data_IF_051107193428
#
_entry.id   IF_051107193428
#
_cell.length_a   1.000
_cell.length_b   1.000
_cell.length_c   1.000
_cell.angle_alpha   90.00
_cell.angle_beta   90.00
_cell.angle_gamma   90.00
#
_symmetry.space_group_name_H-M   'P 1'
#
loop_
_entity.id
_entity.type
_entity.pdbx_description
1 polymer ?
#
# COMPACT_ATOMS: atom_id res chain seq x y z
N UNK A 1 -18.51 50.44 -13.23
CA UNK A 1 -17.88 49.27 -12.14
C UNK A 1 -17.10 48.21 -13.24
N UNK A 2 -15.46 48.45 -12.93
CA UNK A 2 -14.06 47.77 -13.86
C UNK A 2 -14.16 47.15 -13.07
N UNK A 3 -14.71 46.23 -13.91
CA UNK A 3 -13.59 44.48 -13.43
C UNK A 3 -12.69 44.51 -13.64
N UNK A 4 -11.25 44.16 -12.74
CA UNK A 4 -9.90 44.10 -12.83
C UNK A 4 -9.85 42.52 -13.19
N UNK A 5 -9.16 42.17 -14.36
CA UNK A 5 -8.50 41.11 -14.41
C UNK A 5 -7.82 40.55 -13.96
N UNK A 6 -7.47 39.57 -12.72
CA UNK A 6 -6.30 39.20 -12.09
C UNK A 6 -5.76 38.08 -13.14
N UNK A 7 -4.93 38.70 -13.91
CA UNK A 7 -3.88 37.41 -14.87
C UNK A 7 -2.60 37.15 -13.80
N UNK A 8 -2.87 36.17 -12.96
CA UNK A 8 -2.26 36.10 -11.98
C UNK A 8 -1.29 34.85 -12.36
N UNK A 9 0.19 34.83 -13.28
CA UNK A 9 1.22 34.51 -13.25
C UNK A 9 1.21 33.37 -11.91
N UNK A 10 0.60 31.58 -12.21
CA UNK A 10 1.46 30.95 -11.19
C UNK A 10 2.12 29.96 -11.62
N UNK A 11 2.87 29.90 -12.17
CA UNK A 11 3.82 28.87 -12.49
C UNK A 11 4.59 28.72 -11.36
N UNK A 12 3.90 27.77 -10.58
CA UNK A 12 4.91 27.38 -9.27
C UNK A 12 4.98 25.88 -9.18
N UNK A 13 6.03 25.59 -9.64
CA UNK A 13 6.63 24.28 -10.45
C UNK A 13 5.80 23.34 -9.68
N UNK A 14 5.33 22.69 -10.51
CA UNK A 14 4.87 20.99 -10.31
C UNK A 14 6.35 20.33 -10.81
N UNK A 15 7.06 20.40 -9.65
CA UNK A 15 8.29 19.55 -9.76
C UNK A 15 8.04 18.40 -9.16
N UNK A 16 6.87 17.80 -9.15
CA UNK A 16 6.64 16.57 -8.81
C UNK A 16 7.46 15.43 -9.81
N UNK A 17 8.89 15.79 -9.97
CA UNK A 17 9.48 14.54 -10.38
C UNK A 17 9.06 13.53 -9.67
N UNK A 18 8.20 12.08 -10.22
CA UNK A 18 8.30 11.45 -10.07
C UNK A 18 9.06 9.93 -9.30
N UNK A 19 9.11 10.48 -7.95
CA UNK A 19 9.93 9.21 -6.67
C UNK A 19 8.81 7.69 -6.00
N UNK A 20 7.90 8.28 -6.95
CA UNK A 20 7.44 7.01 -6.89
C UNK A 20 7.94 6.45 -7.87
N UNK A 21 8.54 4.99 -8.14
CA UNK A 21 8.90 4.03 -9.04
C UNK A 21 7.66 2.88 -9.20
N UNK A 22 6.58 4.12 -9.63
CA UNK A 22 5.24 3.35 -9.47
C UNK A 22 5.13 3.45 -10.99
N UNK A 23 4.68 1.85 -11.67
CA UNK A 23 4.14 1.81 -13.37
C UNK A 23 3.17 2.59 -13.32
N UNK A 24 3.14 3.81 -14.85
CA UNK A 24 1.72 4.62 -14.90
C UNK A 24 0.62 3.98 -15.96
N UNK A 25 -0.07 3.46 -15.92
CA UNK A 25 -1.18 2.86 -16.71
C UNK A 25 -2.32 3.36 -16.99
N UNK A 26 -2.19 3.21 -18.85
CA UNK A 26 -2.78 3.98 -19.54
C UNK A 26 -3.68 3.22 -20.57
N UNK A 27 -5.39 3.67 -20.66
CA UNK A 27 -6.62 2.60 -20.93
C UNK A 27 -6.69 3.12 -22.45
N UNK A 28 -6.44 2.84 -23.36
CA UNK A 28 -6.77 3.54 -24.46
C UNK A 28 -6.86 2.75 -25.80
N UNK A 29 -6.70 3.58 -26.87
CA UNK A 29 -7.27 3.03 -28.42
C UNK A 29 -5.80 2.75 -29.06
N UNK A 30 -5.33 2.01 -30.08
CA UNK A 30 -4.45 1.98 -30.87
C UNK A 30 -4.98 1.94 -32.72
N UNK A 31 -5.11 3.41 -33.44
CA UNK A 31 -5.55 2.90 -34.69
C UNK A 31 -4.02 2.85 -35.42
N UNK A 32 -4.16 1.98 -36.45
CA UNK A 32 -2.93 1.39 -36.92
C UNK A 32 -3.48 1.68 -38.48
N UNK A 33 -2.41 2.38 -39.30
CA UNK A 33 -3.43 2.61 -40.92
C UNK A 33 -2.50 1.85 -41.79
N UNK A 34 -1.55 2.20 -41.35
CA UNK A 34 0.11 0.59 -42.25
C UNK A 34 0.09 -0.64 -41.29
N UNK A 35 0.58 -1.69 -41.50
CA UNK A 35 1.36 -2.63 -40.60
C UNK A 35 2.29 -2.18 -39.89
N UNK A 36 2.13 -2.25 -38.57
CA UNK A 36 3.66 -1.87 -38.05
C UNK A 36 4.19 -3.30 -37.82
N UNK A 37 5.61 -3.34 -37.87
CA UNK A 37 6.31 -4.23 -37.11
C UNK A 37 6.95 -4.15 -36.08
N UNK A 38 7.11 -4.68 -34.54
CA UNK A 38 7.49 -4.21 -32.95
C UNK A 38 8.64 -5.61 -33.21
N UNK A 39 10.18 -5.29 -32.75
CA UNK A 39 11.00 -6.32 -32.77
C UNK A 39 10.77 -6.79 -31.31
N UNK A 40 10.46 -7.89 -31.00
CA UNK A 40 10.34 -8.62 -29.56
C UNK A 40 11.08 -9.19 -29.02
N UNK A 41 11.37 -9.24 -27.88
CA UNK A 41 12.02 -9.96 -26.89
C UNK A 41 12.83 -11.04 -27.24
N UNK A 42 12.29 -11.50 -27.79
CA UNK A 42 12.91 -13.20 -28.11
C UNK A 42 12.97 -13.21 -29.45
N UNK A 43 13.56 -12.02 -30.03
CA UNK A 43 13.52 -11.60 -31.76
C UNK A 43 12.63 -12.05 -32.75
N UNK A 44 11.38 -12.35 -32.23
CA UNK A 44 10.11 -12.58 -32.86
C UNK A 44 9.75 -11.40 -33.47
N UNK A 45 9.62 -11.14 -34.58
CA UNK A 45 8.80 -10.05 -34.94
C UNK A 45 7.61 -9.89 -34.61
N UNK A 46 6.55 -8.99 -33.93
CA UNK A 46 4.84 -8.97 -34.03
C UNK A 46 4.62 -8.18 -35.46
N UNK A 47 4.13 -8.53 -35.85
CA UNK A 47 3.22 -7.71 -36.59
C UNK A 47 1.94 -7.20 -36.53
N UNK A 48 1.41 -6.18 -36.59
CA UNK A 48 -0.02 -5.78 -35.95
C UNK A 48 -0.86 -4.68 -37.25
N UNK A 49 -1.51 -5.79 -37.96
CA UNK A 49 -2.30 -5.26 -39.02
C UNK A 49 -2.72 -4.05 -38.97
N UNK A 50 -3.34 -2.77 -40.23
CA UNK A 50 -4.30 -2.27 -40.14
C UNK A 50 -5.69 -2.42 -39.48
N UNK A 51 -6.04 -1.49 -38.67
CA UNK A 51 -7.49 -1.60 -37.74
C UNK A 51 -7.25 -0.95 -36.31
N UNK A 52 -8.34 -0.80 -35.73
CA UNK A 52 -8.44 -0.09 -34.34
C UNK A 52 -8.57 -1.17 -33.50
N UNK A 53 -7.55 -0.80 -31.99
CA UNK A 53 -7.27 -1.67 -31.40
C UNK A 53 -7.46 -1.36 -30.09
N UNK A 54 -8.44 -1.91 -29.05
CA UNK A 54 -8.25 -1.63 -27.15
C UNK A 54 -7.01 -1.77 -26.98
N UNK A 55 -5.86 -1.05 -26.63
CA UNK A 55 -4.56 -1.03 -26.24
C UNK A 55 -4.42 -0.46 -24.41
N UNK A 56 -4.07 -1.36 -23.81
CA UNK A 56 -3.20 -1.16 -22.54
C UNK A 56 -1.94 -0.72 -22.61
N UNK A 57 -1.60 0.54 -22.26
CA UNK A 57 -0.19 0.57 -22.21
C UNK A 57 0.39 1.47 -20.37
N UNK A 58 1.83 0.72 -20.68
CA UNK A 58 1.89 1.27 -19.35
C UNK A 58 3.33 1.59 -19.34
N UNK A 59 4.27 2.88 -18.53
CA UNK A 59 4.81 3.06 -18.74
C UNK A 59 6.19 3.44 -17.32
N UNK A 60 7.03 2.70 -17.06
CA UNK A 60 7.43 2.03 -16.08
C UNK A 60 8.88 1.69 -16.03
N UNK A 61 9.60 1.22 -15.16
CA UNK A 61 11.24 1.16 -15.09
C UNK A 61 11.12 -0.81 -14.68
N UNK A 62 12.25 -1.24 -15.59
CA UNK A 62 12.56 -2.46 -15.66
C UNK A 62 14.17 -2.50 -15.08
N UNK A 63 14.78 -2.48 -14.08
CA UNK A 63 16.15 -2.42 -13.57
C UNK A 63 16.62 -1.01 -14.15
N UNK A 64 17.33 -0.82 -14.47
CA UNK A 64 18.40 0.49 -15.05
C UNK A 64 17.31 1.38 -16.60
N UNK A 65 16.59 0.47 -16.68
CA UNK A 65 16.34 0.89 -18.01
C UNK A 65 14.63 1.09 -18.15
N UNK A 66 13.95 2.25 -18.80
CA UNK A 66 12.49 2.80 -18.81
C UNK A 66 12.05 1.68 -19.57
N UNK A 67 10.93 1.76 -19.83
CA UNK A 67 9.94 0.18 -20.35
C UNK A 67 8.72 0.90 -20.77
N UNK A 68 8.26 0.90 -21.85
CA UNK A 68 6.52 0.96 -22.50
C UNK A 68 6.52 -0.19 -22.65
N UNK A 69 4.93 -0.61 -22.21
CA UNK A 69 4.41 -1.90 -22.24
C UNK A 69 2.98 -1.76 -23.06
N UNK A 70 3.07 -2.31 -24.32
CA UNK A 70 1.79 -2.38 -24.85
C UNK A 70 0.99 -3.56 -24.60
N UNK A 71 -0.35 -3.78 -24.43
CA UNK A 71 -1.26 -4.92 -24.15
C UNK A 71 -2.38 -4.41 -25.79
N UNK A 72 -2.22 -5.25 -26.68
CA UNK A 72 -3.01 -4.82 -28.22
C UNK A 72 -4.22 -6.17 -28.35
N UNK A 73 -5.47 -5.78 -28.07
CA UNK A 73 -6.53 -6.75 -28.22
C UNK A 73 -6.61 -7.02 -29.53
N UNK A 74 -5.69 -7.53 -30.68
CA UNK A 74 -5.88 -7.69 -31.96
C UNK A 74 -6.11 -9.30 -32.27
N UNK A 75 -6.86 -10.12 -31.32
CA UNK A 75 -7.08 -11.41 -31.41
C UNK A 75 -7.82 -12.09 -30.10
N UNK A 76 -7.63 -13.34 -30.03
CA UNK A 76 -8.00 -13.99 -28.71
C UNK A 76 -6.66 -14.20 -27.38
N UNK A 77 -5.82 -13.49 -28.12
CA UNK A 77 -4.64 -13.48 -26.78
C UNK A 77 -4.41 -12.07 -27.56
N UNK A 78 -4.41 -10.95 -26.02
CA UNK A 78 -3.49 -9.69 -26.71
C UNK A 78 -2.08 -9.77 -27.05
N UNK A 79 -1.97 -9.13 -28.14
CA UNK A 79 -0.43 -8.74 -28.39
C UNK A 79 0.24 -8.57 -27.01
N UNK A 80 1.55 -8.99 -26.69
CA UNK A 80 2.17 -7.92 -25.59
C UNK A 80 3.66 -7.51 -26.51
N UNK A 81 3.51 -6.15 -26.54
CA UNK A 81 4.72 -5.49 -26.50
C UNK A 81 5.69 -4.76 -25.90
N UNK A 82 6.91 -5.28 -25.48
CA UNK A 82 8.03 -4.32 -24.60
C UNK A 82 8.60 -3.39 -25.50
N UNK A 83 8.87 -2.10 -25.09
CA UNK A 83 9.77 -1.38 -25.86
C UNK A 83 10.42 -0.65 -24.57
N UNK A 84 11.83 -1.10 -24.81
CA UNK A 84 12.90 -0.63 -23.87
C UNK A 84 13.97 0.32 -24.11
N UNK A 85 14.08 1.41 -23.37
CA UNK A 85 14.84 2.70 -23.62
C UNK A 85 15.97 3.12 -22.67
N UNK A 86 16.57 4.37 -22.49
CA UNK A 86 17.74 4.26 -21.81
C UNK A 86 17.27 5.18 -20.24
N UNK A 87 16.98 5.40 -19.28
CA UNK A 87 17.05 6.06 -18.77
C UNK A 87 17.46 7.42 -18.20
N UNK A 88 17.90 8.06 -19.06
CA UNK A 88 18.54 9.19 -18.98
C UNK A 88 16.98 9.95 -19.70
N UNK A 89 16.82 9.35 -20.75
CA UNK A 89 15.85 9.85 -21.66
C UNK A 89 14.19 9.94 -21.07
N UNK A 90 13.91 11.28 -21.14
CA UNK A 90 12.90 11.94 -20.30
C UNK A 90 11.29 11.91 -21.67
N UNK A 91 10.38 11.18 -20.71
CA UNK A 91 9.28 11.37 -21.48
C UNK A 91 8.32 13.15 -20.65
N UNK A 92 8.72 14.04 -21.39
CA UNK A 92 7.78 14.85 -20.34
C UNK A 92 6.58 15.57 -21.90
N UNK A 93 5.99 16.86 -21.15
CA UNK A 93 4.75 16.86 -22.18
C UNK A 93 5.00 16.51 -23.39
N UNK A 94 5.89 16.99 -24.54
CA UNK A 94 5.95 16.30 -25.77
C UNK A 94 7.38 15.50 -25.91
N UNK A 95 7.68 14.30 -26.24
CA UNK A 95 8.36 13.59 -26.63
C UNK A 95 8.61 13.31 -27.86
N UNK A 96 9.63 12.75 -28.38
CA UNK A 96 10.21 11.78 -29.50
C UNK A 96 11.47 11.17 -29.03
N UNK A 97 11.13 9.75 -29.02
CA UNK A 97 12.06 8.45 -29.11
C UNK A 97 12.11 7.97 -30.20
N UNK A 98 13.65 7.99 -30.54
CA UNK A 98 14.08 7.68 -32.21
C UNK A 98 13.52 5.78 -32.28
N UNK A 99 13.95 5.86 -33.37
CA UNK A 99 13.89 3.73 -34.18
C UNK A 99 15.11 3.45 -32.73
N UNK A 100 16.65 4.23 -33.23
CA UNK A 100 17.79 3.51 -32.39
C UNK A 100 17.54 3.46 -30.83
N UNK A 101 16.27 4.63 -30.09
CA UNK A 101 16.35 4.55 -28.45
C UNK A 101 16.14 3.78 -27.97
N UNK A 102 14.59 2.85 -29.13
CA UNK A 102 13.21 2.58 -28.76
C UNK A 102 14.00 0.63 -29.28
N UNK A 103 15.16 0.54 -30.12
CA UNK A 103 15.16 -0.20 -30.85
C UNK A 103 14.79 -0.84 -31.76
N UNK A 104 13.61 -0.30 -32.10
CA UNK A 104 12.39 -0.48 -33.53
C UNK A 104 12.52 0.40 -34.65
N UNK A 105 12.26 -0.12 -35.74
CA UNK A 105 12.41 0.47 -36.90
C UNK A 105 11.26 1.74 -37.32
N UNK A 106 10.85 2.44 -36.49
CA UNK A 106 10.10 3.59 -36.36
C UNK A 106 10.67 4.03 -35.28
N UNK A 107 10.20 5.33 -35.36
CA UNK A 107 10.39 6.67 -34.07
C UNK A 107 8.87 6.81 -33.43
N UNK A 108 8.96 7.20 -32.53
CA UNK A 108 7.56 7.22 -31.60
C UNK A 108 7.86 9.15 -31.19
N UNK A 109 6.60 9.63 -31.69
CA UNK A 109 6.67 10.78 -31.56
C UNK A 109 5.19 11.74 -30.56
N UNK A 110 5.21 12.25 -29.74
CA UNK A 110 3.40 12.15 -28.98
C UNK A 110 3.95 13.31 -27.68
N UNK A 111 3.07 13.57 -26.93
CA UNK A 111 2.36 14.60 -26.12
C UNK A 111 2.28 13.98 -24.66
N UNK A 112 2.13 14.53 -23.83
CA UNK A 112 1.38 14.04 -22.63
C UNK A 112 1.19 15.10 -21.59
N UNK A 113 -0.24 15.23 -21.58
CA UNK A 113 -1.10 16.14 -20.67
C UNK A 113 -1.31 15.86 -19.28
N UNK A 114 -0.24 16.49 -18.33
CA UNK A 114 -0.72 15.78 -16.96
C UNK A 114 -1.77 17.35 -16.25
N UNK A 115 -2.76 17.05 -15.70
CA UNK A 115 -3.71 17.62 -14.82
C UNK A 115 -3.97 17.05 -13.66
N UNK A 116 -3.42 17.96 -12.51
CA UNK A 116 -3.42 17.65 -11.48
C UNK A 116 -4.38 18.72 -10.37
N UNK A 117 -5.68 17.72 -9.97
CA UNK A 117 -6.76 18.50 -9.08
C UNK A 117 -6.87 17.89 -7.53
N UNK A 118 -7.55 18.68 -6.70
CA UNK A 118 -7.29 18.65 -5.39
C UNK A 118 -8.85 18.99 -5.34
N UNK A 119 -9.51 17.87 -4.34
CA UNK A 119 -10.86 17.71 -3.71
C UNK A 119 -10.66 19.06 -2.71
N UNK A 120 -11.87 19.55 -2.25
CA UNK A 120 -11.89 19.49 -1.02
C UNK A 120 -11.63 18.63 0.34
N UNK A 121 -10.94 19.78 1.43
CA UNK A 121 -10.63 18.79 2.33
C UNK A 121 -11.38 17.65 3.15
N UNK A 122 -11.57 16.26 3.68
CA UNK A 122 -12.20 15.84 4.32
C UNK A 122 -11.36 15.21 5.52
N UNK A 123 -12.30 14.85 6.57
CA UNK A 123 -11.76 14.81 7.52
C UNK A 123 -12.60 12.94 7.92
N UNK A 124 -11.72 12.36 8.95
CA UNK A 124 -12.38 11.04 9.28
C UNK A 124 -11.04 10.35 10.52
N UNK A 125 -11.97 9.38 11.41
CA UNK A 125 -10.78 8.63 12.12
C UNK A 125 -10.43 7.29 11.45
N UNK A 126 -9.09 7.20 11.54
CA UNK A 126 -8.52 5.92 10.81
C UNK A 126 -8.03 5.11 11.76
N UNK A 127 -8.25 3.65 11.75
CA UNK A 127 -8.12 2.71 12.86
C UNK A 127 -6.04 2.69 12.23
N UNK A 128 -5.95 2.46 13.24
CA UNK A 128 -4.03 2.29 13.38
C UNK A 128 -3.89 1.62 14.89
N UNK A 129 -2.73 1.02 14.73
CA UNK A 129 -1.50 0.63 15.90
C UNK A 129 -0.69 1.18 16.60
N UNK A 130 -0.18 0.92 17.66
CA UNK A 130 1.02 1.80 18.11
C UNK A 130 1.32 0.69 19.39
N UNK A 131 2.71 1.06 19.55
CA UNK A 131 3.78 0.20 20.79
C UNK A 131 3.35 1.09 21.89
N UNK A 132 2.77 -0.11 23.23
CA UNK A 132 2.85 0.14 24.80
C UNK A 132 3.81 -0.60 25.11
N UNK A 133 4.47 0.20 25.95
CA UNK A 133 5.24 -0.88 26.60
C UNK A 133 4.56 -1.05 28.25
N UNK A 134 4.55 -2.78 28.51
CA UNK A 134 3.68 -3.46 28.82
C UNK A 134 4.51 -4.12 30.21
N UNK A 135 4.37 -3.62 31.49
CA UNK A 135 5.59 -4.59 32.63
C UNK A 135 4.78 -5.90 32.65
N UNK A 136 5.57 -7.22 32.67
CA UNK A 136 5.01 -8.57 32.81
C UNK A 136 5.92 -8.94 34.23
N UNK A 137 5.64 -9.61 34.80
CA UNK A 137 6.19 -9.86 35.90
C UNK A 137 6.06 -11.39 35.79
N UNK A 138 6.93 -12.60 35.92
CA UNK A 138 7.13 -13.48 36.13
C UNK A 138 6.89 -14.34 37.47
N UNK A 139 6.98 -14.94 37.89
CA UNK A 139 7.02 -15.51 39.35
C UNK A 139 8.43 -16.30 39.10
N UNK A 140 9.57 -16.10 39.80
CA UNK A 140 10.39 -16.58 39.58
C UNK A 140 10.49 -18.97 39.52
N UNK A 141 10.94 -19.44 38.94
CA UNK A 141 10.57 -21.00 38.12
C UNK A 141 10.78 -21.07 39.67
N UNK A 142 9.83 -21.95 40.01
CA UNK A 142 9.61 -22.76 41.19
C UNK A 142 10.84 -23.90 41.16
N UNK A 143 11.97 -23.40 41.89
CA UNK A 143 13.13 -24.35 41.90
C UNK A 143 12.98 -25.81 41.99
N UNK A 144 13.24 -26.58 41.51
CA UNK A 144 12.50 -28.39 41.34
C UNK A 144 12.83 -28.88 42.95
N UNK A 145 13.25 -28.52 43.71
CA UNK A 145 12.39 -28.92 45.70
C UNK A 145 11.38 -28.28 45.64
N UNK A 146 10.11 -27.60 44.78
CA UNK A 146 8.67 -27.42 45.07
C UNK A 146 7.86 -28.19 44.22
N UNK A 147 8.75 -29.14 43.57
CA UNK A 147 8.36 -29.96 42.59
C UNK A 147 7.84 -31.32 43.19
N UNK A 148 8.82 -31.34 44.14
CA UNK A 148 8.94 -32.51 44.59
C UNK A 148 8.28 -32.98 46.22
N UNK A 149 7.22 -31.67 46.07
CA UNK A 149 6.55 -31.84 47.64
C UNK A 149 5.10 -31.48 47.24
N UNK A 150 4.10 -30.80 46.04
CA UNK A 150 3.32 -31.23 45.46
C UNK A 150 3.13 -32.62 45.01
N UNK A 151 3.93 -33.44 44.51
CA UNK A 151 3.88 -35.19 44.10
C UNK A 151 3.21 -35.44 45.59
N UNK A 152 4.08 -34.92 46.82
CA UNK A 152 3.90 -35.37 48.37
C UNK A 152 1.99 -35.55 48.59
N UNK A 153 1.51 -34.17 48.05
CA UNK A 153 0.30 -34.11 48.26
C UNK A 153 -0.89 -34.78 47.88
N UNK A 154 -0.60 -34.98 46.64
CA UNK A 154 -1.65 -35.78 45.48
C UNK A 154 -2.14 -37.19 46.16
N UNK A 155 -1.50 -37.59 47.05
CA UNK A 155 -1.60 -38.76 47.78
C UNK A 155 -2.91 -38.84 48.80
N UNK A 156 -3.21 -38.09 49.14
CA UNK A 156 -4.72 -38.00 50.34
C UNK A 156 -5.78 -36.93 49.75
N UNK A 157 -6.06 -36.89 48.67
CA UNK A 157 -7.22 -36.23 48.18
C UNK A 157 -7.73 -36.90 47.03
N UNK A 158 -7.54 -37.95 47.02
CA UNK A 158 -8.52 -39.25 46.23
C UNK A 158 -9.51 -40.60 47.30
N UNK A 159 -10.09 -39.39 48.13
CA UNK A 159 -11.14 -39.78 48.90
C UNK A 159 -12.32 -38.31 49.45
N UNK A 160 -12.90 -37.59 48.63
CA UNK A 160 -13.88 -37.42 48.90
C UNK A 160 -14.80 -36.82 47.52
N UNK A 161 -15.84 -37.30 47.96
CA UNK A 161 -17.34 -38.07 47.11
C UNK A 161 -17.87 -36.90 46.33
N UNK A 162 -18.51 -37.69 45.31
CA UNK A 162 -18.83 -36.49 43.69
C UNK A 162 -20.75 -36.81 43.97
N UNK A 163 -21.07 -36.09 44.96
CA UNK A 163 -22.51 -35.69 44.98
C UNK A 163 -22.84 -33.82 44.97
N UNK A 164 -23.32 -33.47 44.55
CA UNK A 164 -24.66 -32.50 44.61
C UNK A 164 -25.01 -31.48 43.70
N UNK A 165 -25.44 -31.84 42.88
CA UNK A 165 -26.51 -30.84 41.65
C UNK A 165 -26.90 -30.19 42.85
N UNK A 166 -26.89 -28.70 42.49
CA UNK A 166 -28.30 -27.73 42.94
C UNK A 166 -27.80 -26.60 42.34
N UNK A 167 -29.34 -26.16 41.48
CA UNK A 167 -29.22 -24.89 40.85
C UNK A 167 -29.36 -23.73 42.40
N UNK A 168 -29.50 -22.58 42.40
CA UNK A 168 -29.71 -21.79 43.40
C UNK A 168 -29.61 -20.30 43.13
N UNK A 169 -30.47 -19.62 42.63
CA UNK A 169 -30.82 -17.73 42.64
C UNK A 169 -29.54 -17.47 43.70
N UNK A 170 -28.84 -15.95 42.90
CA UNK A 170 -28.03 -15.12 43.41
C UNK A 170 -28.53 -14.47 44.25
N UNK A 171 -28.08 -14.15 45.41
CA UNK A 171 -28.49 -13.52 46.58
C UNK A 171 -27.43 -12.08 46.38
N UNK A 172 -28.31 -11.24 46.65
CA UNK A 172 -27.74 -9.61 46.98
C UNK A 172 -26.55 -10.10 48.08
N UNK A 173 -25.33 -9.14 47.64
CA UNK A 173 -24.81 -9.34 48.33
C UNK A 173 -24.27 -8.33 49.09
N UNK A 174 -24.49 -8.40 50.48
CA UNK A 174 -24.67 -7.04 51.34
C UNK A 174 -22.87 -7.24 51.73
N UNK A 175 -22.45 -6.14 51.92
CA UNK A 175 -20.17 -6.13 51.81
C UNK A 175 -20.27 -6.93 53.18
N UNK A 176 -19.37 -8.00 53.59
CA UNK A 176 -19.08 -8.36 54.67
C UNK A 176 -18.27 -7.34 55.40
N UNK A 177 -18.83 -7.57 56.75
CA UNK A 177 -17.74 -6.67 58.17
C UNK A 177 -16.48 -6.96 57.43
N UNK A 178 -15.62 -6.15 57.91
CA UNK A 178 -14.40 -6.40 57.55
C UNK A 178 -13.79 -7.09 58.91
N UNK A 179 -13.47 -7.96 59.27
CA UNK A 179 -13.23 -9.08 60.37
C UNK A 179 -11.35 -8.95 60.42
N UNK A 180 -11.28 -8.22 61.42
CA UNK A 180 -9.91 -7.92 62.08
C UNK A 180 -9.47 -9.17 62.18
N UNK A 181 -9.47 -10.14 61.49
CA UNK A 181 -8.54 -11.25 61.89
C UNK A 181 -6.84 -10.73 61.10
N UNK A 182 -6.10 -10.64 62.79
CA UNK A 182 -4.88 -10.62 63.65
C UNK A 182 -3.90 -11.96 62.68
N UNK A 183 -4.13 -11.98 61.39
CA UNK A 183 -3.38 -13.21 60.52
C UNK A 183 -1.70 -14.19 61.50
N UNK A 184 -1.97 -14.97 61.44
CA UNK A 184 -0.95 -15.60 62.13
C UNK A 184 0.60 -14.74 61.17
N UNK A 185 1.58 -14.18 61.86
CA UNK A 185 2.74 -13.57 60.90
C UNK A 185 3.72 -14.92 61.08
N UNK A 186 3.33 -15.02 59.04
CA UNK A 186 4.79 -15.76 58.45
C UNK A 186 6.07 -15.15 58.54
N UNK A 187 7.01 -15.46 59.59
CA UNK A 187 8.21 -15.16 59.54
C UNK A 187 8.76 -16.37 58.84
N UNK A 188 8.50 -16.37 57.38
CA UNK A 188 9.24 -17.57 56.81
C UNK A 188 10.15 -16.43 55.53
N UNK A 189 11.13 -16.87 55.30
CA UNK A 189 11.86 -16.34 54.36
C UNK A 189 11.11 -15.79 52.96
N UNK A 190 10.64 -14.61 52.54
CA UNK A 190 9.63 -14.56 51.16
C UNK A 190 10.45 -14.94 49.80
N UNK A 191 10.14 -15.99 49.40
CA UNK A 191 10.56 -17.08 48.84
C UNK A 191 10.26 -16.17 47.66
N UNK A 192 11.35 -15.80 46.65
CA UNK A 192 11.46 -15.17 45.20
C UNK A 192 10.72 -13.93 45.30
N UNK A 193 11.55 -12.49 44.96
CA UNK A 193 10.82 -11.42 44.26
C UNK A 193 10.49 -12.16 42.60
N UNK A 194 9.51 -11.64 42.41
CA UNK A 194 9.29 -11.65 40.61
C UNK A 194 9.81 -10.48 39.85
N UNK A 195 10.71 -11.69 39.08
CA UNK A 195 11.14 -10.91 38.13
C UNK A 195 10.47 -10.55 37.08
N UNK A 196 10.60 -8.76 36.89
CA UNK A 196 9.76 -8.25 35.99
C UNK A 196 10.55 -7.74 34.90
N UNK A 197 10.03 -7.79 33.48
CA UNK A 197 10.31 -6.82 32.44
C UNK A 197 9.79 -6.33 31.64
N UNK A 198 9.92 -5.24 30.92
CA UNK A 198 9.31 -4.59 29.81
C UNK A 198 8.80 -4.91 28.24
N UNK A 199 7.74 -5.18 28.37
CA UNK A 199 7.12 -5.77 27.12
C UNK A 199 6.75 -5.05 25.64
N UNK A 200 7.05 -4.75 24.79
CA UNK A 200 5.89 -3.45 23.94
C UNK A 200 5.40 -4.72 23.58
N UNK A 201 4.38 -3.90 23.47
CA UNK A 201 2.61 -4.80 22.95
C UNK A 201 2.27 -3.60 21.86
N UNK A 202 1.46 -4.60 20.86
CA UNK A 202 0.87 -4.07 19.62
C UNK A 202 -0.54 -3.70 20.61
N UNK A 203 -0.58 -2.24 20.40
CA UNK A 203 -2.08 -1.70 20.38
C UNK A 203 -2.78 -1.55 19.18
N UNK A 204 -4.24 -1.84 19.07
CA UNK A 204 -5.42 -1.20 17.99
C UNK A 204 -5.38 0.00 18.67
N UNK A 205 -5.74 1.23 17.50
CA UNK A 205 -6.54 2.73 18.24
C UNK A 205 -7.17 3.31 17.10
N UNK A 206 -7.29 4.70 17.10
CA UNK A 206 -7.86 5.36 16.21
C UNK A 206 -6.80 6.73 16.42
N UNK A 207 -7.14 7.44 14.81
CA UNK A 207 -6.49 8.85 14.83
C UNK A 207 -7.30 9.59 14.13
N UNK A 208 -7.35 10.72 14.42
CA UNK A 208 -8.07 11.64 13.78
C UNK A 208 -7.14 12.07 12.33
N UNK A 209 -7.68 12.45 11.58
CA UNK A 209 -6.95 12.50 10.01
C UNK A 209 -7.74 13.67 9.49
N UNK A 210 -6.96 14.55 8.48
CA UNK A 210 -7.74 15.55 7.69
C UNK A 210 -6.64 15.31 6.15
N UNK A 211 -7.27 15.06 5.55
CA UNK A 211 -6.79 14.60 4.22
C UNK A 211 -7.24 15.62 2.98
N UNK A 212 -7.06 15.82 1.62
CA UNK A 212 -7.57 15.74 0.63
C UNK A 212 -7.58 14.63 -0.85
N UNK A 213 -8.38 14.51 -1.52
CA UNK A 213 -7.51 13.66 -2.65
C UNK A 213 -7.57 14.29 -3.59
N UNK A 214 -6.07 14.08 -4.04
CA UNK A 214 -5.32 14.40 -5.47
C UNK A 214 -5.85 13.59 -6.17
N UNK A 215 -6.40 14.58 -7.53
CA UNK A 215 -6.45 13.46 -8.60
C UNK A 215 -5.50 13.55 -9.92
N UNK A 216 -5.06 12.79 -10.48
CA UNK A 216 -3.84 13.36 -11.55
C UNK A 216 -4.34 12.14 -12.56
N UNK A 217 -4.89 13.72 -13.69
CA UNK A 217 -5.28 12.35 -14.95
C UNK A 217 -4.42 12.89 -15.77
N UNK A 218 -3.64 11.88 -16.66
CA UNK A 218 -2.59 12.13 -17.78
C UNK A 218 -3.48 11.60 -18.92
N UNK A 219 -3.39 12.43 -20.14
CA UNK A 219 -3.77 12.41 -21.61
C UNK A 219 -2.25 11.86 -22.21
N UNK A 220 -2.26 10.56 -22.76
CA UNK A 220 -1.38 10.32 -23.81
C UNK A 220 -1.42 10.22 -25.19
N UNK A 221 -0.98 11.17 -26.36
CA UNK A 221 -0.86 10.99 -27.61
C UNK A 221 0.69 10.35 -28.19
N UNK A 222 0.17 9.48 -28.76
CA UNK A 222 1.54 8.80 -29.61
C UNK A 222 1.24 8.65 -30.66
N UNK A 223 2.40 9.21 -31.92
CA UNK A 223 2.33 8.61 -33.34
C UNK A 223 3.72 7.62 -33.25
N UNK A 224 3.47 6.63 -34.43
CA UNK A 224 4.41 5.34 -34.60
C UNK A 224 5.08 5.85 -36.17
N UNK A 225 5.73 6.53 -36.38
CA UNK A 225 6.60 7.18 -37.72
C UNK A 225 7.33 6.41 -38.05
N UNK A 226 7.52 5.64 -39.41
CA UNK A 226 8.48 5.63 -39.98
C UNK A 226 8.83 6.26 -41.30
N UNK A 227 10.11 7.10 -41.75
CA UNK A 227 9.99 7.59 -43.28
C UNK A 227 9.26 8.48 -43.65
N UNK A 228 8.94 9.04 -42.50
CA UNK A 228 8.13 10.08 -42.52
C UNK A 228 6.76 9.98 -42.32
N UNK A 229 6.01 9.01 -42.50
CA UNK A 229 4.59 8.60 -42.52
C UNK A 229 4.48 7.94 -41.14
N UNK A 230 3.23 8.44 -40.86
CA UNK A 230 2.47 7.77 -39.51
C UNK A 230 1.64 6.01 -39.74
N UNK A 231 2.63 5.24 -39.34
CA UNK A 231 2.15 3.96 -39.31
C UNK A 231 1.15 3.98 -38.71
N UNK A 232 0.91 4.43 -37.18
CA UNK A 232 -0.59 4.50 -36.12
C UNK A 232 -0.48 5.78 -35.00
N UNK A 233 -1.18 5.60 -35.02
CA UNK A 233 -1.55 6.29 -33.40
C UNK A 233 -2.20 6.34 -32.34
N UNK A 234 -1.52 6.05 -31.20
CA UNK A 234 -2.29 5.45 -29.80
C UNK A 234 -2.95 7.12 -29.32
N UNK A 235 -3.64 6.72 -28.63
CA UNK A 235 -4.47 7.95 -27.89
C UNK A 235 -4.86 6.81 -25.97
N UNK A 236 -4.08 7.46 -25.12
CA UNK A 236 -4.78 6.81 -24.02
C UNK A 236 -5.37 7.41 -23.07
N UNK A 237 -5.45 6.88 -21.16
CA UNK A 237 -6.02 8.15 -20.52
C UNK A 237 -5.43 7.19 -19.30
N UNK A 238 -5.01 8.15 -18.43
CA UNK A 238 -4.39 7.41 -16.51
C UNK A 238 -4.97 8.38 -15.95
N UNK A 239 -5.59 7.94 -14.75
CA UNK A 239 -6.36 8.64 -14.05
C UNK A 239 -5.90 8.14 -12.31
N UNK A 240 -5.21 8.52 -11.47
CA UNK A 240 -4.75 7.94 -10.13
C UNK A 240 -5.61 9.32 -9.38
N UNK A 241 -5.63 8.69 -8.10
CA UNK A 241 -6.24 8.66 -7.09
C UNK A 241 -5.00 9.10 -6.12
N UNK A 242 -4.82 10.23 -5.57
CA UNK A 242 -3.74 9.46 -3.66
C UNK A 242 -4.92 10.79 -2.74
N UNK A 243 -4.93 10.09 -1.14
CA UNK A 243 -5.04 10.64 -0.21
C UNK A 243 -3.72 11.05 0.16
N UNK A 244 -4.12 12.93 0.22
CA UNK A 244 -2.45 14.04 0.98
C UNK A 244 -2.98 14.02 2.04
N UNK A 245 -2.60 13.82 3.19
CA UNK A 245 -2.49 14.03 4.53
C UNK A 245 -2.17 15.55 4.84
N UNK A 246 -3.16 16.24 5.34
CA UNK A 246 -2.84 17.56 5.66
C UNK A 246 -2.77 17.83 7.18
N UNK A 247 -3.15 16.88 8.00
CA UNK A 247 -3.08 16.55 9.91
C UNK A 247 -2.91 15.31 9.96
N UNK A 248 -2.53 14.55 10.07
CA UNK A 248 -2.59 12.94 11.32
C UNK A 248 -2.41 13.66 12.61
N UNK A 249 -3.07 12.96 13.36
CA UNK A 249 -3.36 12.97 15.03
C UNK A 249 -2.64 11.85 15.39
N UNK A 250 -2.63 11.76 16.65
CA UNK A 250 -2.01 10.73 17.68
C UNK A 250 -2.44 9.48 17.79
N UNK A 251 -2.31 8.08 17.47
CA UNK A 251 -2.98 7.18 17.54
C UNK A 251 -3.15 6.76 18.95
N UNK A 252 -4.51 6.62 19.72
CA UNK A 252 -4.87 5.82 20.74
C UNK A 252 -5.58 5.08 20.78
#
# INVERSE_FOLDING_TARGET
MNQKTIKGLGLAAVALFLVGCNEINFSGLLNVTEPITFAGQDRVNVVVNPGQFNTKASIGKSGSKKVIKLEIANGAQPTKVELSFDKNINIGAAFTLTAAQIGQNFDMNGTMDTKVEKSPEYSRSEFCTYQMPQTVCRSAAKSAAQTASEEAVTGEAAKLDSSVVAQGSVPEASNPALVDTKGPQFNGPVPYAPTCHTQWITMNGYKYVRYYVETTTRDIKSDFVQAGRTLGSYSGLSVEHRDVYTYEGQCR
#
